data_IF_599043976649
#
_entry.id   IF_599043976649
#
_cell.length_a   1.000
_cell.length_b   1.000
_cell.length_c   1.000
_cell.angle_alpha   90.00
_cell.angle_beta   90.00
_cell.angle_gamma   90.00
#
_symmetry.space_group_name_H-M   'P 1'
#
loop_
_entity.id
_entity.type
_entity.pdbx_description
1 polymer ?
#
# COMPACT_ATOMS: atom_id res chain seq x y z
N UNK A 1 -98.28 8.42 -66.79
CA UNK A 1 -97.13 9.30 -66.55
C UNK A 1 -97.42 10.04 -65.58
N UNK A 2 -97.05 10.58 -64.33
CA UNK A 2 -96.54 11.50 -63.28
C UNK A 2 -95.26 11.68 -62.90
N UNK A 3 -94.29 12.55 -63.00
CA UNK A 3 -92.82 12.53 -62.67
C UNK A 3 -92.81 13.33 -61.53
N UNK A 4 -92.45 12.41 -60.37
CA UNK A 4 -92.17 12.73 -59.25
C UNK A 4 -90.85 14.41 -59.37
N UNK A 5 -91.08 15.02 -58.72
CA UNK A 5 -90.59 16.17 -58.43
C UNK A 5 -89.64 16.10 -57.83
N UNK A 6 -88.46 16.47 -57.73
CA UNK A 6 -87.50 16.11 -57.06
C UNK A 6 -87.34 17.53 -55.67
N UNK A 7 -87.71 17.74 -54.67
CA UNK A 7 -87.54 18.96 -53.59
C UNK A 7 -85.76 19.60 -53.79
N UNK A 8 -86.05 20.95 -54.14
CA UNK A 8 -84.70 21.39 -54.10
C UNK A 8 -84.22 21.26 -52.24
N UNK A 9 -82.02 21.05 -52.63
CA UNK A 9 -81.70 20.97 -51.35
C UNK A 9 -81.62 22.24 -50.70
N UNK A 10 -81.68 22.07 -49.20
CA UNK A 10 -81.87 23.30 -48.51
C UNK A 10 -80.57 23.95 -48.75
N UNK A 11 -80.24 25.23 -49.26
CA UNK A 11 -78.46 25.94 -48.69
C UNK A 11 -77.87 25.58 -47.68
N UNK A 12 -76.73 25.52 -47.24
CA UNK A 12 -76.00 25.05 -46.60
C UNK A 12 -75.65 26.96 -45.78
N UNK A 13 -76.31 26.70 -44.60
CA UNK A 13 -76.39 28.12 -44.07
C UNK A 13 -74.62 28.45 -43.21
N UNK A 14 -75.23 29.75 -43.42
CA UNK A 14 -73.61 30.42 -42.52
C UNK A 14 -72.41 29.97 -42.66
N UNK A 15 -71.25 30.36 -44.23
CA UNK A 15 -70.11 30.43 -43.35
C UNK A 15 -70.13 31.60 -42.44
N UNK A 16 -70.07 31.14 -41.23
CA UNK A 16 -69.56 32.10 -39.93
C UNK A 16 -67.94 33.12 -40.42
N UNK A 17 -68.43 34.37 -40.40
CA UNK A 17 -67.87 35.59 -40.50
C UNK A 17 -66.38 35.35 -40.04
N UNK A 18 -66.39 33.84 -38.55
CA UNK A 18 -65.32 34.31 -38.02
C UNK A 18 -64.52 32.34 -38.15
N UNK A 19 -65.12 31.69 -39.08
CA UNK A 19 -64.92 30.28 -39.49
C UNK A 19 -63.55 30.49 -40.14
N UNK A 20 -62.84 31.21 -40.98
CA UNK A 20 -61.77 31.77 -41.41
C UNK A 20 -60.64 32.08 -40.18
N UNK A 21 -61.43 32.92 -39.54
CA UNK A 21 -60.27 32.84 -38.19
C UNK A 21 -59.92 32.15 -37.15
N UNK A 22 -61.25 31.04 -36.95
CA UNK A 22 -61.04 30.18 -35.93
C UNK A 22 -60.07 28.73 -36.79
N UNK A 23 -60.11 28.74 -37.92
CA UNK A 23 -59.30 28.17 -39.18
C UNK A 23 -57.99 28.34 -38.71
N UNK A 24 -57.46 30.30 -39.22
CA UNK A 24 -56.09 30.52 -38.80
C UNK A 24 -55.26 30.69 -37.73
N UNK A 25 -56.62 30.90 -36.24
CA UNK A 25 -56.04 30.44 -34.49
C UNK A 25 -55.55 28.77 -34.78
N UNK A 26 -55.95 28.34 -34.85
CA UNK A 26 -55.94 26.65 -34.99
C UNK A 26 -54.57 26.29 -35.62
N UNK A 27 -54.82 27.04 -36.87
CA UNK A 27 -53.39 26.86 -38.07
C UNK A 27 -52.41 27.17 -36.91
N UNK A 28 -52.27 28.82 -36.72
CA UNK A 28 -50.88 29.08 -35.66
C UNK A 28 -50.95 28.44 -34.55
N UNK A 29 -51.79 28.07 -33.59
CA UNK A 29 -51.59 27.37 -32.27
C UNK A 29 -50.83 25.87 -32.76
N UNK A 30 -51.09 24.81 -33.63
CA UNK A 30 -50.41 23.78 -34.34
C UNK A 30 -49.15 23.98 -34.55
N UNK A 31 -48.95 25.16 -35.16
CA UNK A 31 -47.92 25.44 -36.16
C UNK A 31 -46.89 25.57 -34.57
N UNK A 32 -47.17 26.58 -33.76
CA UNK A 32 -46.65 26.99 -32.34
C UNK A 32 -46.18 25.80 -31.66
N UNK A 33 -47.21 25.16 -31.59
CA UNK A 33 -47.48 23.87 -30.93
C UNK A 33 -45.85 22.77 -31.14
N UNK A 34 -46.13 22.34 -32.82
CA UNK A 34 -44.75 21.96 -33.36
C UNK A 34 -43.47 22.57 -33.14
N UNK A 35 -43.15 23.95 -33.17
CA UNK A 35 -41.94 24.56 -33.22
C UNK A 35 -41.74 24.19 -31.42
N UNK A 36 -42.54 24.18 -30.58
CA UNK A 36 -41.99 23.82 -29.29
C UNK A 36 -41.13 22.49 -28.96
N UNK A 37 -41.83 21.79 -29.80
CA UNK A 37 -41.31 20.58 -29.71
C UNK A 37 -40.03 20.48 -30.15
N UNK A 38 -39.36 20.96 -31.26
CA UNK A 38 -37.99 21.16 -31.62
C UNK A 38 -37.20 21.56 -30.70
N UNK A 39 -37.84 22.62 -29.99
CA UNK A 39 -36.84 23.02 -28.69
C UNK A 39 -36.87 21.69 -27.25
N UNK A 40 -37.53 21.23 -27.17
CA UNK A 40 -37.22 19.87 -26.38
C UNK A 40 -35.89 19.00 -26.74
N UNK A 41 -35.16 19.05 -26.35
CA UNK A 41 -33.62 17.97 -26.10
C UNK A 41 -33.64 17.20 -25.36
N UNK A 42 -33.78 15.40 -26.30
CA UNK A 42 -33.31 14.56 -25.88
C UNK A 42 -32.27 13.97 -24.98
N UNK A 43 -32.11 14.07 -23.61
CA UNK A 43 -30.66 14.11 -23.63
C UNK A 43 -30.79 12.93 -22.54
N UNK A 44 -29.99 12.28 -22.15
CA UNK A 44 -29.40 10.92 -20.99
C UNK A 44 -28.24 11.43 -20.23
N UNK A 45 -29.39 11.47 -19.00
CA UNK A 45 -28.50 11.82 -17.62
C UNK A 45 -28.36 10.17 -16.98
N UNK A 46 -26.65 10.20 -16.60
CA UNK A 46 -26.26 9.39 -15.76
C UNK A 46 -25.84 9.44 -14.28
N UNK A 47 -26.31 9.04 -13.15
CA UNK A 47 -26.04 9.54 -12.24
C UNK A 47 -25.66 7.82 -11.82
N UNK A 48 -24.24 8.31 -10.91
CA UNK A 48 -23.48 6.71 -10.43
C UNK A 48 -23.84 5.83 -11.04
N UNK A 49 -24.40 5.46 -12.69
CA UNK A 49 -24.28 4.64 -13.50
C UNK A 49 -25.69 4.07 -13.83
N UNK A 50 -26.36 4.71 -13.25
CA UNK A 50 -28.17 4.83 -13.40
C UNK A 50 -28.03 5.75 -14.54
N UNK A 51 -28.88 4.88 -15.35
CA UNK A 51 -29.18 5.65 -16.75
C UNK A 51 -30.74 6.16 -16.73
N UNK A 52 -30.96 8.01 -17.32
CA UNK A 52 -32.65 7.96 -17.32
C UNK A 52 -32.51 8.96 -18.34
N UNK A 53 -33.28 8.97 -19.11
CA UNK A 53 -33.55 9.83 -19.92
C UNK A 53 -34.39 11.65 -19.52
N UNK A 54 -33.77 12.28 -20.05
CA UNK A 54 -34.22 13.70 -19.41
C UNK A 54 -34.87 14.19 -20.57
N UNK A 55 -35.86 15.01 -20.52
CA UNK A 55 -36.67 16.17 -21.49
C UNK A 55 -36.13 17.42 -20.96
N UNK A 56 -35.55 18.10 -21.37
CA UNK A 56 -34.94 19.62 -21.27
C UNK A 56 -34.86 20.44 -22.25
N UNK A 57 -35.39 21.66 -22.00
CA UNK A 57 -36.17 23.12 -22.77
C UNK A 57 -34.26 23.56 -22.23
N UNK A 58 -33.53 23.00 -21.57
CA UNK A 58 -32.14 23.83 -21.20
C UNK A 58 -31.01 23.90 -22.05
N UNK A 59 -30.28 25.08 -22.70
CA UNK A 59 -28.97 25.70 -22.61
C UNK A 59 -27.88 24.38 -22.54
N UNK A 60 -27.83 24.52 -21.06
CA UNK A 60 -26.68 24.18 -20.56
C UNK A 60 -26.70 22.81 -19.74
N UNK A 61 -25.70 22.18 -19.27
CA UNK A 61 -25.70 20.87 -18.66
C UNK A 61 -26.40 20.88 -17.39
N UNK A 62 -25.83 22.63 -15.89
CA UNK A 62 -26.47 22.48 -15.21
C UNK A 62 -28.07 22.89 -15.21
N UNK A 63 -28.63 23.13 -16.05
CA UNK A 63 -29.93 23.89 -16.49
C UNK A 63 -30.69 22.32 -16.74
N UNK A 64 -29.57 21.78 -17.09
CA UNK A 64 -30.50 19.87 -17.15
C UNK A 64 -30.56 19.41 -16.08
N UNK A 65 -29.73 19.71 -15.20
CA UNK A 65 -29.35 18.66 -13.84
C UNK A 65 -30.50 19.48 -12.83
N UNK A 66 -30.98 20.49 -13.00
CA UNK A 66 -31.51 21.33 -12.46
C UNK A 66 -33.15 20.91 -12.76
N UNK A 67 -33.37 20.82 -14.32
CA UNK A 67 -34.92 20.24 -14.35
C UNK A 67 -35.15 18.94 -14.67
N UNK A 68 -33.66 18.11 -13.81
CA UNK A 68 -33.70 16.53 -13.77
C UNK A 68 -33.76 16.82 -11.80
N UNK A 69 -34.02 17.72 -11.00
CA UNK A 69 -33.93 17.92 -9.63
C UNK A 69 -32.30 17.27 -9.12
N UNK A 70 -31.54 16.60 -9.85
CA UNK A 70 -30.07 17.03 -9.31
C UNK A 70 -29.68 18.08 -8.80
N UNK A 71 -29.01 17.97 -7.42
CA UNK A 71 -28.52 19.39 -6.38
C UNK A 71 -26.78 18.86 -7.04
N UNK A 72 -25.77 19.58 -6.87
CA UNK A 72 -24.45 18.74 -7.10
C UNK A 72 -24.25 19.30 -5.90
N UNK A 73 -23.26 18.76 -4.87
CA UNK A 73 -22.31 18.82 -3.72
C UNK A 73 -21.47 18.93 -4.26
N UNK A 74 -20.35 19.55 -2.88
CA UNK A 74 -18.47 19.72 -3.07
C UNK A 74 -18.20 18.07 -3.22
N UNK A 75 -17.76 18.40 -4.38
CA UNK A 75 -16.64 17.12 -4.44
C UNK A 75 -17.47 16.43 -5.87
N UNK A 76 -18.60 16.91 -6.07
CA UNK A 76 -19.15 15.94 -7.45
C UNK A 76 -18.28 16.54 -9.11
N UNK A 77 -18.63 15.68 -9.60
CA UNK A 77 -17.84 15.81 -10.87
C UNK A 77 -19.34 15.60 -11.81
N UNK A 78 -19.26 16.49 -13.00
CA UNK A 78 -20.39 16.69 -14.12
C UNK A 78 -19.40 16.50 -15.19
N UNK A 79 -19.65 15.68 -16.07
CA UNK A 79 -18.96 15.52 -17.24
C UNK A 79 -20.67 15.35 -18.48
N UNK A 80 -20.28 16.23 -19.96
CA UNK A 80 -19.57 17.86 -19.67
C UNK A 80 -19.79 18.49 -18.56
N UNK A 81 -18.48 19.41 -18.40
CA UNK A 81 -19.05 20.64 -17.59
C UNK A 81 -20.33 21.43 -17.72
N UNK A 82 -20.39 21.81 -16.03
CA UNK A 82 -21.57 22.58 -15.55
C UNK A 82 -22.43 23.72 -16.88
N UNK A 83 -21.16 24.20 -17.36
CA UNK A 83 -21.48 25.23 -18.32
C UNK A 83 -21.67 24.99 -19.92
N UNK A 84 -21.42 23.82 -19.91
CA UNK A 84 -21.29 23.28 -21.63
C UNK A 84 -22.86 23.10 -22.24
N UNK A 85 -22.75 23.78 -23.27
CA UNK A 85 -24.17 23.85 -24.21
C UNK A 85 -24.87 22.39 -24.27
N UNK A 86 -25.70 22.04 -24.22
CA UNK A 86 -26.16 20.63 -23.93
C UNK A 86 -26.84 20.66 -25.32
N UNK A 87 -26.82 19.52 -26.76
CA UNK A 87 -27.40 19.31 -27.89
C UNK A 87 -27.92 18.27 -27.59
N UNK A 88 -29.17 17.91 -28.49
CA UNK A 88 -29.44 17.06 -28.65
C UNK A 88 -29.16 15.38 -28.70
N UNK A 89 -29.83 14.28 -28.13
CA UNK A 89 -28.81 13.01 -27.65
C UNK A 89 -27.77 13.42 -26.99
N UNK A 90 -27.31 14.76 -26.18
CA UNK A 90 -26.10 14.29 -25.68
C UNK A 90 -26.23 13.36 -24.18
N UNK A 91 -24.95 12.77 -23.37
CA UNK A 91 -25.09 11.82 -22.59
C UNK A 91 -24.17 12.98 -21.63
N UNK A 92 -24.96 13.13 -20.21
CA UNK A 92 -24.53 14.23 -18.96
C UNK A 92 -24.01 12.95 -18.03
N UNK A 93 -22.48 12.71 -17.69
CA UNK A 93 -22.62 12.06 -16.55
C UNK A 93 -22.11 12.70 -14.86
N UNK A 94 -22.89 12.41 -14.02
CA UNK A 94 -23.41 12.64 -12.92
C UNK A 94 -22.04 12.01 -11.61
N UNK A 95 -20.87 12.07 -11.11
CA UNK A 95 -20.32 11.33 -10.33
C UNK A 95 -20.70 11.85 -8.98
N UNK A 96 -21.10 11.60 -7.94
CA UNK A 96 -21.31 11.94 -6.53
C UNK A 96 -20.30 12.18 -5.78
N UNK A 97 -19.59 12.77 -4.99
CA UNK A 97 -18.93 12.37 -4.33
C UNK A 97 -19.14 11.87 -2.83
N UNK A 98 -17.87 11.28 -2.79
CA UNK A 98 -18.12 10.02 -1.50
C UNK A 98 -17.20 10.26 -0.24
N UNK A 99 -17.42 10.40 0.90
CA UNK A 99 -16.16 10.47 1.86
C UNK A 99 -15.78 8.69 2.24
N UNK A 100 -14.36 9.18 2.17
CA UNK A 100 -13.69 7.58 2.15
C UNK A 100 -12.56 8.10 3.39
N UNK A 101 -12.78 7.36 4.85
CA UNK A 101 -12.03 7.24 5.80
C UNK A 101 -10.41 5.88 5.42
N UNK A 102 -9.75 6.63 4.89
CA UNK A 102 -8.86 5.24 4.67
C UNK A 102 -7.65 5.06 5.50
N UNK A 103 -7.66 3.90 6.08
CA UNK A 103 -5.85 3.55 7.21
C UNK A 103 -5.46 2.89 6.12
N UNK A 104 -4.26 3.49 5.93
CA UNK A 104 -3.06 2.65 5.38
C UNK A 104 -2.08 1.95 5.65
N UNK A 105 -2.07 1.09 6.06
CA UNK A 105 -0.59 0.18 6.92
C UNK A 105 -0.89 1.13 8.61
N UNK A 106 -1.76 1.63 9.43
CA UNK A 106 -1.76 2.49 10.58
C UNK A 106 -2.06 3.53 10.84
N UNK A 107 -1.87 4.59 9.36
CA UNK A 107 -2.00 5.44 9.08
C UNK A 107 -3.53 6.03 8.50
N UNK A 108 -4.03 6.64 9.38
CA UNK A 108 -5.55 7.15 8.70
C UNK A 108 -5.91 8.43 7.93
N UNK A 109 -6.34 8.40 7.22
CA UNK A 109 -6.56 9.97 6.48
C UNK A 109 -8.05 9.89 5.55
N UNK A 110 -8.60 11.00 5.18
CA UNK A 110 -9.86 11.25 5.07
C UNK A 110 -10.08 11.67 3.75
N UNK A 111 -10.45 10.99 2.46
CA UNK A 111 -10.45 11.61 1.43
C UNK A 111 -11.84 11.50 0.81
N UNK A 112 -12.52 12.73 -0.37
CA UNK A 112 -13.12 12.60 -1.04
C UNK A 112 -13.52 11.81 -2.60
N UNK A 113 -13.46 10.69 -2.75
CA UNK A 113 -13.88 9.77 -3.85
C UNK A 113 -15.21 9.68 -4.97
N UNK A 114 -14.97 9.84 -6.36
CA UNK A 114 -15.83 9.62 -6.73
C UNK A 114 -16.73 8.62 -7.57
N UNK A 115 -15.51 7.24 -7.47
CA UNK A 115 -15.47 5.99 -7.40
C UNK A 115 -17.22 5.30 -6.66
N UNK A 116 -17.33 4.51 -7.85
CA UNK A 116 -18.69 3.93 -6.92
C UNK A 116 -18.50 2.90 -6.00
N UNK A 117 -17.10 1.98 -6.28
CA UNK A 117 -16.53 0.71 -5.70
C UNK A 117 -15.54 1.09 -5.06
N UNK A 118 -14.74 0.21 -3.88
CA UNK A 118 -13.77 0.05 -3.74
C UNK A 118 -12.47 0.18 -4.52
N UNK A 119 -12.23 -1.15 -5.25
CA UNK A 119 -11.48 -0.77 -6.16
C UNK A 119 -11.08 0.37 -7.03
N UNK A 120 -12.08 1.04 -7.72
CA UNK A 120 -12.11 1.94 -8.09
C UNK A 120 -11.66 3.42 -7.00
N UNK A 121 -12.29 3.47 -6.35
CA UNK A 121 -12.13 4.26 -4.73
C UNK A 121 -9.99 4.29 -4.87
N UNK A 122 -9.63 2.67 -4.55
CA UNK A 122 -8.48 3.27 -4.48
C UNK A 122 -7.53 3.52 -5.87
N UNK A 123 -8.06 2.63 -7.33
CA UNK A 123 -7.12 3.33 -8.22
C UNK A 123 -7.37 5.00 -8.04
N UNK A 124 -8.63 5.52 -7.76
CA UNK A 124 -8.34 7.15 -7.08
C UNK A 124 -7.35 8.10 -6.73
N UNK A 125 -6.95 7.16 -5.56
CA UNK A 125 -6.10 7.70 -4.91
C UNK A 125 -4.69 6.89 -4.98
N UNK A 126 -4.61 6.35 -6.34
CA UNK A 126 -3.28 6.46 -6.95
C UNK A 126 -2.98 4.89 -5.78
N UNK A 127 -3.63 3.93 -5.03
CA UNK A 127 -3.45 3.30 -4.24
C UNK A 127 -3.33 1.51 -5.09
N UNK A 128 -2.72 1.32 -5.34
CA UNK A 128 -2.45 -0.31 -5.51
C UNK A 128 -2.93 -1.08 -4.14
N UNK A 129 -3.42 -1.79 -4.17
CA UNK A 129 -3.46 -2.84 -3.37
C UNK A 129 -2.57 -3.97 -3.92
N UNK A 130 -1.50 -3.85 -3.63
CA UNK A 130 0.17 -4.66 -3.39
C UNK A 130 0.01 -5.85 -3.33
N UNK A 131 -0.84 -6.64 -3.77
CA UNK A 131 -1.25 -8.20 -3.09
C UNK A 131 -1.68 -8.04 -1.47
N UNK A 132 -2.24 -7.26 -0.92
CA UNK A 132 -2.65 -7.04 0.27
C UNK A 132 -3.59 -7.43 0.73
N UNK A 133 -4.05 -7.03 2.28
CA UNK A 133 -4.91 -7.62 2.82
C UNK A 133 -6.06 -6.40 2.72
N UNK A 134 -7.58 -6.09 2.57
CA UNK A 134 -8.57 -5.14 2.69
C UNK A 134 -9.45 -5.54 3.71
N UNK A 135 -10.02 -4.76 4.30
CA UNK A 135 -11.56 -4.62 4.76
C UNK A 135 -12.33 -5.06 4.38
N UNK A 136 -12.67 -4.61 3.26
CA UNK A 136 -13.82 -4.97 1.92
C UNK A 136 -13.32 -5.66 0.69
N UNK A 137 -13.85 -6.11 0.23
CA UNK A 137 -13.45 -6.61 -1.41
C UNK A 137 -13.69 -5.42 -2.33
N UNK A 138 -12.51 -5.80 -3.22
CA UNK A 138 -12.54 -4.41 -4.37
C UNK A 138 -13.84 -4.06 -5.23
N UNK A 139 -15.17 -5.47 -5.17
CA UNK A 139 -16.52 -4.88 -5.72
C UNK A 139 -17.37 -4.53 -4.97
N UNK A 140 -16.82 -4.27 -3.55
CA UNK A 140 -17.72 -3.32 -2.69
C UNK A 140 -17.97 -2.50 -2.96
N UNK A 141 -19.51 -2.17 -2.99
CA UNK A 141 -19.69 -0.68 -2.66
C UNK A 141 -19.36 0.42 -1.87
N UNK A 142 -18.99 1.60 -1.94
CA UNK A 142 -18.58 2.55 -1.35
C UNK A 142 -19.71 3.87 -0.95
N UNK A 143 -20.53 3.31 -0.33
CA UNK A 143 -21.71 4.49 0.29
C UNK A 143 -21.60 5.88 0.66
N UNK A 144 -23.13 6.67 -0.02
CA UNK A 144 -22.73 7.69 -0.14
C UNK A 144 -22.64 8.72 1.09
N UNK A 145 -23.15 7.84 2.52
CA UNK A 145 -22.94 8.38 3.58
C UNK A 145 -20.82 8.41 4.16
N UNK A 146 -20.36 7.55 3.37
CA UNK A 146 -19.20 7.14 3.44
C UNK A 146 -18.65 5.73 4.01
N UNK A 147 -17.39 5.50 3.70
CA UNK A 147 -16.68 4.13 4.23
C UNK A 147 -15.84 4.48 5.15
N UNK A 148 -15.27 3.72 5.96
CA UNK A 148 -13.96 3.58 6.60
C UNK A 148 -13.25 2.16 5.93
N UNK A 149 -12.06 2.40 5.66
CA UNK A 149 -11.76 1.49 4.37
C UNK A 149 -9.90 1.09 5.45
N UNK A 150 -9.70 -0.40 5.33
CA UNK A 150 -7.97 -0.83 6.10
C UNK A 150 -7.16 -1.16 5.53
N UNK A 151 -6.79 -0.89 4.67
CA UNK A 151 -5.32 -1.60 3.38
C UNK A 151 -4.55 -2.00 4.40
N UNK A 152 -3.39 -3.30 4.36
CA UNK A 152 -2.86 -3.85 5.10
C UNK A 152 -1.68 -4.42 3.72
N UNK A 153 -0.16 -3.33 3.17
CA UNK A 153 0.52 -3.45 2.03
C UNK A 153 1.14 -4.86 2.47
N UNK A 154 1.18 -5.41 1.25
CA UNK A 154 2.05 -6.79 1.09
C UNK A 154 3.65 -6.76 0.74
N UNK A 155 4.23 -6.66 2.18
CA UNK A 155 5.92 -6.08 2.09
C UNK A 155 7.00 -7.56 1.89
N UNK A 156 8.15 -7.70 1.64
CA UNK A 156 8.96 -8.43 1.53
C UNK A 156 10.27 -8.24 3.19
N UNK A 157 10.30 -9.17 3.56
CA UNK A 157 11.40 -8.61 4.59
C UNK A 157 12.44 -9.85 5.04
N UNK A 158 13.55 -9.71 5.56
CA UNK A 158 13.96 -10.72 5.38
C UNK A 158 14.36 -10.79 7.34
N UNK A 159 14.40 -12.10 7.92
CA UNK A 159 14.92 -12.27 9.50
C UNK A 159 16.09 -13.13 8.95
N UNK A 160 17.37 -12.92 9.37
CA UNK A 160 18.45 -13.42 9.70
C UNK A 160 18.77 -13.86 11.13
N UNK A 161 19.00 -14.73 11.38
CA UNK A 161 19.61 -15.84 13.00
C UNK A 161 20.74 -16.40 12.24
N UNK A 162 22.14 -15.47 12.49
CA UNK A 162 23.10 -16.44 12.24
C UNK A 162 23.59 -16.36 10.85
N UNK A 163 23.33 -17.99 10.52
CA UNK A 163 23.39 -18.41 8.98
C UNK A 163 21.84 -18.65 8.28
N UNK A 164 20.99 -18.40 9.70
CA UNK A 164 19.43 -18.62 9.08
C UNK A 164 18.72 -17.10 8.03
N UNK A 165 18.82 -17.45 7.05
CA UNK A 165 18.44 -16.25 6.29
C UNK A 165 16.93 -16.70 5.70
N UNK A 166 15.93 -16.04 6.69
CA UNK A 166 14.73 -16.06 5.88
C UNK A 166 13.96 -15.34 5.26
N UNK A 167 13.26 -15.58 4.19
CA UNK A 167 12.63 -14.44 3.37
C UNK A 167 10.99 -14.74 3.88
N UNK A 168 10.15 -13.82 3.93
CA UNK A 168 8.90 -13.13 4.35
C UNK A 168 8.52 -12.23 3.92
N UNK A 169 7.24 -12.64 2.94
CA UNK A 169 6.02 -11.82 2.57
C UNK A 169 4.77 -11.57 3.51
N UNK A 170 4.71 -10.96 4.08
CA UNK A 170 3.80 -10.01 5.45
C UNK A 170 3.16 -8.80 4.87
N UNK A 171 2.10 -8.61 5.66
CA UNK A 171 1.27 -7.73 6.35
C UNK A 171 1.33 -7.30 7.94
N UNK A 172 2.28 -7.89 8.25
CA UNK A 172 2.47 -7.65 9.67
C UNK A 172 3.09 -6.37 10.02
N UNK A 173 1.92 -5.81 11.35
CA UNK A 173 2.36 -4.35 11.56
C UNK A 173 3.62 -4.23 12.45
N UNK A 174 4.27 -5.03 13.02
CA UNK A 174 5.62 -5.33 13.79
C UNK A 174 6.76 -6.45 13.76
N UNK A 175 7.91 -6.07 14.09
CA UNK A 175 8.85 -6.86 13.98
C UNK A 175 8.13 -8.55 14.33
N UNK A 176 7.95 -8.15 15.99
CA UNK A 176 7.34 -9.07 16.64
C UNK A 176 6.17 -10.43 15.81
N UNK A 177 5.37 -9.58 15.12
CA UNK A 177 4.33 -10.29 14.32
C UNK A 177 5.01 -11.34 13.35
N UNK A 178 6.26 -10.14 12.78
CA UNK A 178 7.13 -11.09 11.37
C UNK A 178 7.83 -11.74 12.20
N UNK A 179 8.47 -12.49 13.52
CA UNK A 179 9.09 -13.14 14.41
C UNK A 179 8.06 -14.51 14.56
N UNK A 180 7.15 -14.26 14.80
CA UNK A 180 5.97 -14.85 15.27
C UNK A 180 5.55 -15.62 14.11
N UNK A 181 5.10 -14.67 13.31
CA UNK A 181 4.82 -15.86 11.92
C UNK A 181 5.98 -17.07 11.58
N UNK A 182 7.32 -16.31 11.54
CA UNK A 182 8.51 -17.49 10.91
C UNK A 182 8.42 -18.38 11.90
N UNK A 183 7.68 -18.37 12.97
CA UNK A 183 8.10 -19.38 13.98
C UNK A 183 9.30 -19.28 14.53
N UNK A 184 10.04 -17.77 15.30
CA UNK A 184 11.67 -17.32 15.65
C UNK A 184 11.22 -16.93 16.67
N UNK A 185 12.06 -18.30 17.43
CA UNK A 185 11.93 -18.38 18.99
C UNK A 185 12.86 -17.14 19.90
N UNK A 186 12.19 -16.22 20.27
CA UNK A 186 13.47 -15.48 21.14
C UNK A 186 13.31 -15.86 22.67
N UNK A 187 14.97 -16.38 22.85
CA UNK A 187 14.68 -16.17 24.28
C UNK A 187 15.03 -15.01 25.52
N UNK A 188 14.97 -14.93 26.39
CA UNK A 188 15.70 -13.83 27.45
C UNK A 188 17.07 -13.16 26.86
N UNK A 189 17.45 -12.08 26.88
CA UNK A 189 18.10 -11.09 26.38
C UNK A 189 18.73 -11.06 25.09
N UNK A 190 17.82 -11.94 24.19
CA UNK A 190 17.94 -11.56 22.32
C UNK A 190 17.61 -9.92 22.09
N UNK A 191 18.28 -9.55 21.46
CA UNK A 191 18.27 -8.12 20.74
C UNK A 191 18.03 -8.78 19.64
N UNK A 192 16.73 -7.92 18.89
CA UNK A 192 16.18 -8.00 17.69
C UNK A 192 16.22 -6.12 17.07
N UNK A 193 16.97 -5.88 15.82
CA UNK A 193 17.29 -4.79 15.19
C UNK A 193 16.00 -5.17 14.05
N UNK A 194 15.44 -4.67 13.02
CA UNK A 194 14.88 -3.15 14.34
C UNK A 194 13.79 -3.55 15.68
N UNK A 195 13.77 -2.79 16.28
CA UNK A 195 12.88 -2.82 17.52
C UNK A 195 11.70 -3.93 16.92
N UNK A 196 11.18 -4.57 18.53
CA UNK A 196 10.11 -5.85 18.00
C UNK A 196 8.69 -5.22 17.71
N UNK A 197 9.02 -3.84 18.32
CA UNK A 197 7.55 -3.03 18.21
C UNK A 197 7.54 -1.85 16.64
N UNK A 198 8.68 -1.88 16.24
CA UNK A 198 8.98 -1.09 15.25
C UNK A 198 7.89 -1.76 13.69
N UNK A 199 7.24 -0.95 12.61
CA UNK A 199 6.95 -1.41 11.46
C UNK A 199 8.04 -2.00 10.70
N UNK A 200 7.40 -2.79 9.99
CA UNK A 200 8.98 -3.39 9.24
C UNK A 200 8.57 -2.78 7.91
N UNK A 201 9.18 -2.11 7.28
CA UNK A 201 9.42 -1.67 5.70
C UNK A 201 9.34 -2.64 4.62
N UNK A 202 9.31 -2.20 3.54
CA UNK A 202 9.53 -3.48 2.69
C UNK A 202 11.35 -3.29 2.17
N UNK A 203 11.55 -4.68 2.32
CA UNK A 203 12.84 -4.87 2.49
C UNK A 203 13.67 -4.95 3.30
N UNK A 204 12.79 -4.75 4.48
CA UNK A 204 13.42 -4.67 5.96
C UNK A 204 14.25 -5.60 6.78
N UNK A 205 15.32 -5.73 7.09
CA UNK A 205 16.26 -7.07 7.43
C UNK A 205 16.22 -6.80 9.08
N UNK A 206 15.50 -7.63 9.38
CA UNK A 206 15.71 -8.07 10.85
C UNK A 206 16.62 -9.31 11.54
N UNK A 207 17.53 -8.10 12.27
CA UNK A 207 18.53 -9.11 12.91
C UNK A 207 18.12 -9.12 14.30
N UNK A 208 18.50 -11.11 14.51
CA UNK A 208 18.45 -11.35 15.74
C UNK A 208 20.10 -11.41 16.37
N UNK A 209 19.91 -10.82 17.09
CA UNK A 209 21.83 -10.71 17.86
C UNK A 209 21.11 -11.61 19.44
N UNK A 210 21.93 -12.87 19.40
CA UNK A 210 21.88 -13.06 21.34
C UNK A 210 22.40 -12.70 21.95
N UNK A 211 21.99 -12.95 23.55
CA UNK A 211 22.94 -11.67 24.65
C UNK A 211 24.05 -11.91 25.21
N UNK A 212 24.85 -10.42 25.21
CA UNK A 212 26.07 -10.96 25.77
C UNK A 212 26.01 -11.38 27.30
N UNK A 213 25.63 -12.49 27.22
CA UNK A 213 25.36 -12.69 29.21
C UNK A 213 26.47 -12.71 30.31
N UNK A 214 27.58 -13.22 29.27
CA UNK A 214 28.72 -13.38 30.22
C UNK A 214 29.72 -11.83 29.60
N UNK A 215 30.44 -11.05 31.29
CA UNK A 215 31.31 -9.99 30.93
C UNK A 215 32.58 -10.78 30.87
N UNK A 216 33.10 -9.83 30.62
CA UNK A 216 34.52 -9.81 30.10
C UNK A 216 35.02 -9.26 30.96
N UNK A 217 35.99 -10.18 31.34
CA UNK A 217 37.35 -9.58 32.51
C UNK A 217 38.10 -8.78 31.42
N UNK A 218 38.24 -7.58 32.82
CA UNK A 218 39.12 -6.33 32.48
C UNK A 218 40.38 -6.86 31.91
N UNK A 219 41.37 -7.82 32.48
CA UNK A 219 42.55 -8.32 31.83
C UNK A 219 42.24 -8.44 30.57
N UNK A 220 41.40 -9.37 30.12
CA UNK A 220 41.20 -9.71 28.97
C UNK A 220 40.54 -9.28 28.03
N UNK A 221 39.74 -7.95 28.35
CA UNK A 221 39.03 -6.58 27.39
C UNK A 221 40.78 -6.16 27.14
N UNK A 222 41.68 -6.01 27.69
CA UNK A 222 42.81 -5.50 27.43
C UNK A 222 43.78 -5.86 27.25
N UNK A 223 43.57 -6.92 26.34
CA UNK A 223 44.92 -7.75 25.36
C UNK A 223 44.74 -7.00 24.10
N UNK A 224 45.55 -7.64 22.90
CA UNK A 224 45.84 -6.82 21.85
C UNK A 224 44.92 -7.87 21.03
N UNK A 225 43.24 -7.54 20.72
CA UNK A 225 42.72 -7.94 20.05
C UNK A 225 42.73 -7.72 18.70
N UNK A 226 42.77 -6.54 18.13
CA UNK A 226 43.55 -5.87 17.30
C UNK A 226 44.72 -6.80 16.21
N UNK A 227 45.89 -6.85 17.36
CA UNK A 227 46.69 -7.76 16.61
C UNK A 227 46.90 -8.72 16.32
N UNK A 228 46.17 -9.43 17.42
CA UNK A 228 45.25 -11.15 16.64
C UNK A 228 44.56 -11.19 15.65
N UNK A 229 43.41 -10.19 15.70
CA UNK A 229 42.43 -10.16 14.25
C UNK A 229 43.65 -10.35 13.06
N UNK A 230 44.68 -9.10 13.42
CA UNK A 230 44.98 -8.60 11.64
C UNK A 230 45.94 -9.74 11.18
N UNK A 231 46.74 -10.48 12.65
CA UNK A 231 47.61 -11.67 12.05
C UNK A 231 46.74 -12.87 11.17
N UNK A 232 45.08 -12.85 12.00
CA UNK A 232 44.73 -13.97 11.50
C UNK A 232 43.73 -13.91 10.25
N UNK A 233 43.37 -12.77 9.80
CA UNK A 233 42.43 -12.50 8.89
C UNK A 233 42.58 -11.08 8.24
N UNK A 234 43.66 -10.49 8.72
CA UNK A 234 43.81 -8.91 8.11
C UNK A 234 42.40 -7.94 8.92
N UNK A 235 42.70 -8.39 9.69
CA UNK A 235 41.19 -8.07 10.01
C UNK A 235 39.88 -7.94 9.63
N UNK A 236 39.69 -8.92 8.49
CA UNK A 236 38.31 -9.09 7.76
C UNK A 236 37.53 -9.66 8.47
N UNK A 237 36.10 -8.66 8.49
CA UNK A 237 35.13 -9.84 9.28
C UNK A 237 34.41 -11.02 9.08
N UNK A 238 34.65 -10.54 7.12
CA UNK A 238 34.01 -11.64 5.93
C UNK A 238 34.72 -12.66 5.93
N UNK A 239 36.07 -12.63 6.21
CA UNK A 239 36.95 -13.44 5.74
C UNK A 239 36.48 -15.19 5.84
N UNK A 240 37.12 -16.22 4.98
CA UNK A 240 36.67 -17.33 4.78
C UNK A 240 37.64 -17.65 4.45
N UNK A 241 38.17 -18.95 5.41
CA UNK A 241 39.41 -19.67 4.97
C UNK A 241 38.90 -21.32 3.86
N UNK A 242 39.65 -22.02 2.95
CA UNK A 242 38.44 -22.86 2.17
C UNK A 242 39.40 -24.39 2.83
N UNK A 243 40.70 -24.55 3.64
CA UNK A 243 41.52 -25.31 3.68
C UNK A 243 41.61 -25.45 5.20
N UNK A 244 40.66 -25.19 5.93
CA UNK A 244 40.01 -25.37 7.08
C UNK A 244 39.25 -24.57 7.18
N UNK A 245 37.57 -24.66 7.49
CA UNK A 245 36.75 -23.57 7.37
C UNK A 245 36.75 -22.91 9.04
N UNK A 246 37.49 -22.06 8.58
CA UNK A 246 37.67 -20.75 9.32
C UNK A 246 36.86 -19.67 8.79
N UNK A 247 36.35 -19.16 10.09
CA UNK A 247 35.70 -17.59 9.64
C UNK A 247 35.82 -16.47 10.28
N UNK A 248 35.43 -15.21 9.49
CA UNK A 248 35.99 -14.14 10.26
C UNK A 248 37.21 -13.66 10.63
N UNK A 249 37.42 -12.27 11.37
CA UNK A 249 38.29 -12.13 11.88
C UNK A 249 39.60 -12.11 12.74
N UNK A 250 38.44 -13.65 13.60
CA UNK A 250 39.72 -14.54 14.60
C UNK A 250 40.02 -16.10 14.01
N UNK A 251 39.20 -16.26 12.40
CA UNK A 251 39.56 -17.66 11.97
C UNK A 251 38.32 -18.68 13.20
N UNK A 252 37.27 -18.15 13.56
CA UNK A 252 36.60 -19.33 14.16
C UNK A 252 36.42 -20.19 13.53
N UNK A 253 36.40 -21.54 14.40
CA UNK A 253 35.92 -23.08 13.62
C UNK A 253 34.23 -22.64 13.97
N UNK A 254 33.73 -23.24 13.10
CA UNK A 254 32.32 -23.00 13.48
C UNK A 254 31.88 -24.09 14.93
N UNK A 255 31.97 -25.09 15.19
CA UNK A 255 31.78 -25.37 16.66
C UNK A 255 32.40 -24.53 18.36
N UNK A 256 33.53 -24.18 17.55
CA UNK A 256 33.93 -23.47 18.38
C UNK A 256 32.94 -21.60 18.94
N UNK A 257 32.64 -21.18 17.52
CA UNK A 257 31.79 -20.06 17.88
C UNK A 257 30.53 -20.30 18.49
N UNK A 258 29.69 -21.57 18.21
CA UNK A 258 28.83 -21.88 18.71
C UNK A 258 28.85 -22.44 20.36
N UNK A 259 30.28 -22.91 20.57
CA UNK A 259 30.24 -22.91 22.01
C UNK A 259 30.73 -21.47 22.76
N UNK A 260 30.92 -20.77 21.95
CA UNK A 260 30.35 -18.89 22.68
C UNK A 260 29.23 -18.71 22.91
N UNK A 261 28.22 -19.58 21.65
CA UNK A 261 26.78 -18.82 21.83
C UNK A 261 26.89 -18.37 20.69
N UNK A 262 27.60 -18.26 20.07
CA UNK A 262 27.69 -17.65 18.38
C UNK A 262 26.48 -18.73 17.69
N UNK A 263 25.54 -17.89 17.03
CA UNK A 263 24.72 -18.47 15.82
C UNK A 263 25.40 -18.83 14.17
N UNK A 264 24.68 -19.92 13.27
CA UNK A 264 25.75 -19.54 12.06
C UNK A 264 27.11 -19.07 11.99
N UNK A 265 27.39 -18.76 11.01
CA UNK A 265 28.86 -18.21 10.75
C UNK A 265 29.68 -17.12 11.45
N UNK A 266 30.88 -17.01 11.79
CA UNK A 266 31.10 -15.74 12.51
C UNK A 266 31.19 -14.68 11.69
N UNK A 267 31.16 -14.86 10.27
CA UNK A 267 31.40 -14.10 8.88
C UNK A 267 29.77 -13.42 9.10
N UNK A 268 29.03 -13.80 9.71
CA UNK A 268 28.08 -12.47 9.25
C UNK A 268 27.75 -12.09 10.41
N UNK A 269 28.61 -11.71 10.84
CA UNK A 269 28.28 -11.00 12.55
C UNK A 269 29.21 -9.86 12.53
N UNK A 270 28.73 -8.68 13.17
CA UNK A 270 29.31 -7.20 13.09
C UNK A 270 30.91 -7.53 14.01
N UNK A 271 31.68 -7.03 13.72
CA UNK A 271 33.57 -6.92 14.51
C UNK A 271 33.52 -6.98 15.91
N UNK A 272 32.56 -6.07 16.50
CA UNK A 272 32.59 -6.39 17.72
C UNK A 272 31.33 -7.36 18.37
N UNK A 273 31.03 -8.00 17.84
CA UNK A 273 30.26 -9.21 18.36
C UNK A 273 31.11 -10.50 17.97
N UNK A 274 32.03 -10.54 16.82
CA UNK A 274 33.03 -11.11 16.42
C UNK A 274 34.00 -11.26 17.39
N UNK A 275 34.57 -9.98 18.27
CA UNK A 275 35.26 -9.91 19.38
C UNK A 275 35.19 -10.01 20.46
N UNK A 276 33.87 -10.16 20.71
CA UNK A 276 33.47 -9.98 22.30
C UNK A 276 32.98 -12.12 22.15
N UNK A 277 33.05 -12.68 21.14
CA UNK A 277 32.97 -14.01 21.23
C UNK A 277 34.28 -14.56 21.46
N UNK A 278 34.99 -14.10 20.63
CA UNK A 278 36.81 -14.08 21.24
C UNK A 278 37.73 -13.69 22.27
N UNK A 279 36.95 -13.17 22.88
CA UNK A 279 37.11 -12.58 24.28
C UNK A 279 36.62 -13.92 25.60
N UNK A 280 35.33 -14.25 25.05
CA UNK A 280 34.48 -15.24 25.74
C UNK A 280 35.39 -16.24 25.59
N UNK A 281 35.68 -16.64 24.25
CA UNK A 281 36.38 -18.09 24.55
C UNK A 281 37.82 -18.30 24.90
N UNK A 282 38.39 -17.30 25.17
CA UNK A 282 39.62 -16.97 25.76
C UNK A 282 39.44 -17.23 26.99
N UNK A 283 38.44 -16.70 27.67
CA UNK A 283 37.93 -16.75 29.08
C UNK A 283 38.06 -18.07 29.26
N UNK A 284 36.41 -18.66 28.41
CA UNK A 284 36.25 -20.07 28.62
C UNK A 284 36.81 -20.96 28.66
N UNK A 285 38.16 -21.09 27.95
CA UNK A 285 39.26 -21.74 27.70
C UNK A 285 40.66 -21.50 29.03
N UNK A 286 40.41 -20.32 30.01
CA UNK A 286 40.97 -20.01 30.81
C UNK A 286 42.58 -19.10 30.58
N UNK A 287 42.06 -18.62 29.40
CA UNK A 287 43.81 -18.11 28.97
C UNK A 287 44.44 -18.95 27.90
N UNK A 288 44.03 -20.74 27.75
CA UNK A 288 44.67 -21.61 27.10
C UNK A 288 44.51 -20.94 25.84
N UNK A 289 45.30 -20.09 24.80
CA UNK A 289 44.97 -19.63 23.66
C UNK A 289 45.74 -20.83 22.54
N UNK A 290 46.97 -21.23 23.29
CA UNK A 290 47.36 -21.85 21.96
C UNK A 290 46.70 -23.05 21.41
N UNK A 291 45.90 -23.72 21.90
CA UNK A 291 44.75 -24.51 21.28
C UNK A 291 43.69 -24.03 20.00
N UNK A 292 43.60 -22.29 20.15
CA UNK A 292 42.56 -21.66 19.47
C UNK A 292 43.12 -20.64 18.36
N UNK A 293 44.20 -20.30 18.67
CA UNK A 293 44.98 -19.04 17.60
C UNK A 293 46.97 -19.98 18.46
N UNK A 294 47.14 -20.59 17.48
CA UNK A 294 48.41 -21.74 17.54
C UNK A 294 49.45 -20.72 17.03
N UNK A 295 49.09 -19.88 15.90
CA UNK A 295 50.12 -19.15 15.38
C UNK A 295 50.08 -17.79 15.51
N UNK A 296 48.91 -17.12 15.43
CA UNK A 296 48.93 -15.72 15.81
C UNK A 296 48.48 -15.46 17.47
N UNK A 297 47.91 -16.54 18.30
CA UNK A 297 47.81 -16.20 19.61
C UNK A 297 48.91 -15.45 21.07
N UNK A 298 49.91 -15.61 20.36
CA UNK A 298 51.01 -14.38 20.62
C UNK A 298 50.83 -13.32 20.85
N UNK A 299 50.39 -12.56 19.66
CA UNK A 299 49.71 -10.77 19.37
C UNK A 299 49.15 -10.53 20.03
N UNK A 300 48.65 -11.18 21.20
CA UNK A 300 47.31 -10.57 22.25
C UNK A 300 48.70 -9.90 23.25
N UNK A 301 49.34 -10.09 23.44
CA UNK A 301 49.96 -9.77 24.56
C UNK A 301 51.49 -8.65 24.36
N UNK A 302 51.74 -8.58 23.14
CA UNK A 302 52.82 -7.27 22.43
C UNK A 302 53.87 -8.29 22.28
N UNK A 303 55.08 -6.77 22.04
CA UNK A 303 56.03 -7.53 22.23
C UNK A 303 57.01 -7.78 23.84
N UNK A 304 56.49 -6.74 25.05
CA UNK A 304 56.97 -6.64 25.82
C UNK A 304 56.88 -7.69 27.05
N UNK A 305 55.59 -8.20 27.03
CA UNK A 305 54.95 -9.34 28.08
C UNK A 305 55.54 -10.60 27.65
N UNK A 306 56.05 -11.17 26.34
CA UNK A 306 55.95 -12.67 25.89
C UNK A 306 57.50 -13.27 26.66
N UNK A 307 58.50 -12.24 27.55
CA UNK A 307 59.83 -13.02 28.07
C UNK A 307 58.73 -13.67 30.08
N UNK A 308 57.30 -13.21 30.57
CA UNK A 308 57.23 -13.60 30.86
C UNK A 308 56.46 -14.95 31.26
N UNK A 309 55.50 -15.19 30.05
CA UNK A 309 54.99 -16.30 29.89
C UNK A 309 55.53 -17.57 29.41
N UNK A 310 57.07 -17.61 29.19
CA UNK A 310 57.72 -18.49 28.64
C UNK A 310 58.24 -19.36 30.20
N UNK A 311 58.27 -19.48 31.23
CA UNK A 311 58.64 -19.79 32.42
C UNK A 311 57.57 -20.65 32.84
#
# INVERSE_FOLDING_TARGET
MRGKRRAPRPPLPWRSPWTPVVCVAGVVAASALVAVSFLVKEVVLVVDGERRPVHAFAGTVEEVLAAAGVTMAYGDVVRPSAQEEVRDGATIEVRRARPLTLTLDGHTSKHLVTASNVGEALAELDITPAAGRLSAPPGDAVPLEGMELTVYTRRKVYVVAGTTRLTSRTTARTVRQVLRQKRVELRRGYHVDPPLDSFPEDGTVITIVPPRTTQIDPATARLDWRALAECESHGDPRAYNPDGPYYGMYQFSLPMWQAVGGMGLPSNWPEDEQTYRAQLLYQKVGGRWRGQWPNCGDRLFGRATVTALRR
#
